data_IF_365096775155
#
_entry.id   IF_365096775155
#
_cell.length_a   1.000
_cell.length_b   1.000
_cell.length_c   1.000
_cell.angle_alpha   90.00
_cell.angle_beta   90.00
_cell.angle_gamma   90.00
#
_symmetry.space_group_name_H-M   'P 1'
#
loop_
_entity.id
_entity.type
_entity.pdbx_description
1 polymer ?
#
# COMPACT_ATOMS: atom_id res chain seq x y z
N UNK A 1 -2.04 21.57 -9.93
CA UNK A 1 -2.45 20.23 -10.28
C UNK A 1 -1.29 19.55 -10.26
N UNK A 2 -0.89 18.53 -10.12
CA UNK A 2 -0.39 17.33 -10.43
C UNK A 2 -0.10 16.87 -11.92
N UNK A 3 0.92 16.47 -12.56
CA UNK A 3 0.68 15.89 -13.34
C UNK A 3 1.40 14.43 -13.32
N UNK A 4 1.18 13.44 -13.62
CA UNK A 4 1.27 12.24 -13.56
C UNK A 4 2.69 12.43 -13.40
N UNK A 5 3.58 11.25 -13.07
CA UNK A 5 5.02 10.95 -12.95
C UNK A 5 5.78 11.93 -12.42
N UNK A 6 5.30 12.57 -11.75
CA UNK A 6 5.92 14.02 -10.88
C UNK A 6 6.78 13.58 -9.65
N UNK A 7 7.03 12.65 -9.24
CA UNK A 7 7.67 12.12 -8.11
C UNK A 7 8.84 10.84 -8.05
N UNK A 8 9.78 10.68 -7.60
CA UNK A 8 10.57 10.06 -7.90
C UNK A 8 10.48 8.71 -6.43
N UNK A 9 10.16 9.30 -5.79
CA UNK A 9 10.04 8.29 -4.64
C UNK A 9 8.60 8.71 -3.42
N UNK A 10 7.72 7.31 -3.45
CA UNK A 10 6.54 8.14 -2.68
C UNK A 10 6.63 7.15 -1.12
N UNK A 11 6.86 7.50 -0.26
CA UNK A 11 6.27 6.54 0.81
C UNK A 11 5.30 7.09 2.08
N UNK A 12 4.73 5.95 2.36
CA UNK A 12 3.24 6.14 3.15
C UNK A 12 3.10 5.13 3.99
N UNK A 13 2.35 5.50 4.75
CA UNK A 13 2.18 4.73 5.86
C UNK A 13 0.35 4.73 5.89
N UNK A 14 -0.08 3.65 5.37
CA UNK A 14 -1.65 3.77 5.46
C UNK A 14 -2.38 4.04 6.53
N UNK A 15 -3.33 4.03 6.78
CA UNK A 15 -4.30 4.41 8.02
C UNK A 15 -4.61 2.62 8.00
N UNK A 16 -4.28 1.48 9.36
CA UNK A 16 -4.60 0.31 9.65
C UNK A 16 -5.46 0.23 10.72
N UNK A 17 -6.84 -0.08 10.49
CA UNK A 17 -7.66 -0.01 11.61
C UNK A 17 -7.99 -1.59 11.97
N UNK A 18 -7.56 -1.97 13.15
CA UNK A 18 -8.30 -3.20 13.32
C UNK A 18 -10.04 -3.58 13.20
N UNK A 19 -9.96 -4.56 12.33
CA UNK A 19 -11.24 -4.90 11.99
C UNK A 19 -12.56 -4.28 12.99
N UNK A 20 -12.01 -5.34 14.33
CA UNK A 20 -13.07 -4.82 15.09
C UNK A 20 -13.91 -3.50 15.44
N UNK A 21 -12.84 -3.07 15.36
CA UNK A 21 -13.33 -1.37 15.92
C UNK A 21 -14.13 -0.82 15.27
N UNK A 22 -14.31 -1.11 15.86
CA UNK A 22 -15.18 -0.36 15.07
C UNK A 22 -15.94 0.51 14.44
N UNK A 23 -16.13 0.04 14.37
CA UNK A 23 -17.74 0.41 14.41
C UNK A 23 -17.12 1.20 13.31
N UNK A 24 -17.18 1.96 13.57
CA UNK A 24 -17.86 2.94 12.94
C UNK A 24 -17.60 3.42 12.11
N UNK A 25 -17.26 3.21 12.18
CA UNK A 25 -17.60 2.76 10.44
C UNK A 25 -17.81 4.01 10.12
N UNK A 26 -18.42 4.73 10.61
CA UNK A 26 -18.87 6.02 10.02
C UNK A 26 -18.40 6.52 8.73
N UNK A 27 -17.05 6.27 9.27
CA UNK A 27 -15.99 6.88 8.70
C UNK A 27 -16.02 7.15 6.86
N UNK A 28 -15.64 7.51 6.08
CA UNK A 28 -15.18 7.90 4.96
C UNK A 28 -16.06 6.81 4.44
N UNK A 29 -17.36 6.30 4.34
CA UNK A 29 -17.96 5.66 3.52
C UNK A 29 -17.87 4.58 3.84
N UNK A 30 -17.20 3.94 4.75
CA UNK A 30 -17.05 2.62 5.41
C UNK A 30 -15.82 1.86 4.90
N UNK A 31 -14.77 2.67 4.30
CA UNK A 31 -13.62 1.95 3.90
C UNK A 31 -13.31 1.57 5.14
N UNK A 32 -12.33 0.54 4.56
CA UNK A 32 -11.84 -0.67 5.53
C UNK A 32 -10.23 -0.68 5.40
N UNK A 33 -9.59 -0.88 6.34
CA UNK A 33 -7.75 -0.42 6.01
C UNK A 33 -7.14 -1.03 4.80
N UNK A 34 -7.79 -2.36 4.24
CA UNK A 34 -7.35 -2.59 2.68
C UNK A 34 -7.53 -1.73 1.83
N UNK A 35 -8.68 -1.25 1.74
CA UNK A 35 -9.65 -0.15 0.62
C UNK A 35 -8.35 0.82 0.48
N UNK A 36 -8.58 1.54 2.01
CA UNK A 36 -7.50 2.67 1.37
C UNK A 36 -5.97 2.44 1.36
N UNK A 37 -5.48 1.26 0.98
CA UNK A 37 -4.38 1.09 1.12
C UNK A 37 -4.11 0.98 -0.15
N UNK A 38 -5.04 0.40 -1.03
CA UNK A 38 -5.09 0.32 -2.50
C UNK A 38 -5.74 1.48 -2.99
N UNK A 39 -6.58 2.49 -2.59
CA UNK A 39 -6.63 3.32 -2.68
C UNK A 39 -5.29 4.50 -2.70
N UNK A 40 -4.80 4.77 -2.01
CA UNK A 40 -3.19 5.53 -1.94
C UNK A 40 -2.31 4.50 -2.88
N UNK A 41 -2.34 3.28 -3.20
CA UNK A 41 -1.30 2.59 -3.82
C UNK A 41 -1.53 2.90 -5.54
N UNK A 42 -3.15 3.06 -5.90
CA UNK A 42 -2.96 3.90 -7.14
C UNK A 42 -2.67 4.95 -7.73
N UNK A 43 -3.69 5.44 -6.36
CA UNK A 43 -2.89 6.84 -6.51
C UNK A 43 -1.68 7.21 -7.13
N UNK A 44 -0.93 6.19 -6.15
CA UNK A 44 1.24 6.65 -5.82
C UNK A 44 1.40 6.18 -7.30
N UNK A 45 0.97 5.23 -7.92
CA UNK A 45 1.23 4.53 -9.36
C UNK A 45 1.01 5.56 -9.91
N UNK A 46 0.08 6.70 -10.50
CA UNK A 46 -0.14 7.53 -11.22
C UNK A 46 1.03 8.21 -10.93
N UNK A 47 1.41 8.60 -9.91
CA UNK A 47 2.07 10.04 -9.57
C UNK A 47 3.76 9.82 -9.95
N UNK A 48 3.64 8.43 -9.88
CA UNK A 48 5.14 8.02 -9.66
C UNK A 48 6.12 7.92 -10.97
N UNK A 49 7.38 8.38 -11.26
CA UNK A 49 8.06 8.13 -12.31
C UNK A 49 8.18 7.09 -12.59
N UNK A 50 8.69 6.82 -14.21
CA UNK A 50 9.01 5.04 -14.24
C UNK A 50 10.65 5.27 -13.59
N UNK A 51 11.37 5.80 -13.39
CA UNK A 51 12.34 5.27 -12.68
C UNK A 51 12.13 5.60 -11.06
N UNK A 52 10.90 6.04 -10.39
CA UNK A 52 11.31 6.16 -9.14
C UNK A 52 10.29 4.98 -8.18
N UNK A 53 10.07 5.08 -7.07
CA UNK A 53 9.29 3.70 -6.38
C UNK A 53 8.83 4.34 -5.60
N UNK A 54 7.88 3.73 -4.95
CA UNK A 54 6.98 3.20 -3.78
C UNK A 54 6.90 2.54 -2.94
N UNK A 55 6.89 3.03 -1.21
CA UNK A 55 7.50 2.22 -0.28
C UNK A 55 6.18 2.49 0.77
N UNK A 56 5.86 1.31 1.39
CA UNK A 56 5.31 1.71 2.17
C UNK A 56 4.84 0.17 3.37
N UNK A 57 4.59 0.52 4.18
CA UNK A 57 4.21 -0.08 5.51
C UNK A 57 2.87 -0.89 5.15
N UNK A 58 3.14 -2.42 5.51
CA UNK A 58 1.90 -3.21 5.43
C UNK A 58 2.10 -4.23 6.55
N UNK A 59 0.26 -4.68 7.28
CA UNK A 59 0.61 -5.60 8.25
C UNK A 59 -1.06 -6.58 7.52
N UNK A 60 0.28 -8.00 7.79
CA UNK A 60 -0.62 -9.02 7.79
C UNK A 60 -1.85 -9.12 8.29
N UNK A 61 -2.03 -8.04 8.99
CA UNK A 61 -3.58 -8.32 9.44
C UNK A 61 -4.39 -7.54 8.45
N UNK A 62 -4.28 -7.10 7.83
CA UNK A 62 -4.96 -6.78 6.06
C UNK A 62 -4.51 -7.22 5.00
N UNK A 63 -5.09 -8.04 4.73
CA UNK A 63 -5.21 -8.85 3.31
C UNK A 63 -4.72 -8.21 2.18
N UNK A 64 -3.71 -8.08 1.56
CA UNK A 64 -3.62 -6.96 0.54
C UNK A 64 -2.62 -8.03 -0.32
N UNK A 65 -2.59 -9.17 -0.34
CA UNK A 65 -1.61 -10.42 -0.94
C UNK A 65 -2.47 -10.76 -2.69
N UNK A 66 -3.54 -10.30 -2.38
CA UNK A 66 -4.29 -10.79 -4.18
C UNK A 66 -4.14 -9.37 -4.59
N UNK A 67 -4.19 -8.45 -3.94
CA UNK A 67 -3.90 -7.42 -5.07
C UNK A 67 -2.47 -6.69 -5.23
N UNK A 68 -1.69 -7.27 -4.34
CA UNK A 68 -0.41 -7.26 -4.63
C UNK A 68 0.24 -8.27 -5.67
N UNK A 69 0.12 -9.84 -5.59
CA UNK A 69 -0.19 -10.71 -6.68
C UNK A 69 -0.69 -9.77 -8.12
N UNK A 70 -1.75 -9.70 -8.24
CA UNK A 70 -2.30 -8.59 -9.91
C UNK A 70 -1.60 -7.91 -9.95
N UNK A 71 -1.02 -7.01 -8.94
CA UNK A 71 -0.03 -5.52 -9.22
C UNK A 71 1.47 -6.32 -10.23
N UNK A 72 1.64 -7.15 -9.19
CA UNK A 72 3.03 -8.02 -9.27
C UNK A 72 3.44 -8.22 -10.90
N UNK A 73 2.09 -8.30 -11.70
CA UNK A 73 2.00 -8.86 -13.29
C UNK A 73 2.28 -7.71 -14.19
N UNK A 74 2.47 -6.14 -13.68
CA UNK A 74 2.73 -4.99 -14.15
C UNK A 74 3.79 -4.40 -13.84
N UNK A 75 4.05 -4.65 -12.62
CA UNK A 75 5.10 -3.85 -11.63
C UNK A 75 6.29 -4.71 -10.91
N UNK A 76 7.02 -4.41 -10.32
CA UNK A 76 7.91 -5.13 -9.27
C UNK A 76 7.49 -5.03 -8.02
N UNK A 77 6.85 -5.85 -7.74
CA UNK A 77 7.31 -5.68 -5.79
C UNK A 77 7.82 -6.50 -4.77
N UNK A 78 8.33 -5.82 -4.10
CA UNK A 78 9.56 -6.66 -3.51
C UNK A 78 9.22 -6.15 -2.18
N UNK A 79 9.38 -6.91 -1.18
CA UNK A 79 9.31 -7.09 0.33
C UNK A 79 10.82 -7.09 0.87
N UNK A 80 11.25 -5.55 1.53
CA UNK A 80 12.13 -5.23 1.58
C UNK A 80 13.01 -5.79 3.02
N UNK A 81 11.50 -5.62 4.09
CA UNK A 81 11.81 -6.24 5.46
C UNK A 81 11.05 -6.47 5.83
N UNK A 82 10.71 -7.32 6.82
CA UNK A 82 9.68 -7.79 7.48
C UNK A 82 10.42 -8.04 9.07
N UNK A 83 8.98 -7.78 9.69
CA UNK A 83 9.31 -7.48 11.42
C UNK A 83 7.80 -8.26 12.09
N UNK A 84 8.37 -9.23 13.03
CA UNK A 84 6.90 -10.03 13.15
C UNK A 84 7.17 -9.36 14.87
N UNK A 85 5.98 -8.96 15.29
CA UNK A 85 5.55 -8.29 16.87
C UNK A 85 4.53 -9.08 16.86
N UNK A 86 4.58 -9.61 18.53
CA UNK A 86 3.17 -10.67 19.13
C UNK A 86 2.35 -11.11 18.10
N UNK A 87 1.39 -10.71 17.63
CA UNK A 87 0.70 -11.65 17.05
C UNK A 87 0.12 -10.88 15.31
N UNK A 88 1.40 -9.98 15.32
CA UNK A 88 1.47 -9.25 13.72
C UNK A 88 2.58 -9.65 12.78
N UNK A 89 2.55 -8.96 11.54
CA UNK A 89 3.95 -8.99 10.79
C UNK A 89 3.72 -7.99 9.86
N UNK A 90 4.66 -7.16 9.95
CA UNK A 90 4.84 -6.11 9.49
C UNK A 90 5.83 -6.08 8.28
N UNK A 91 5.67 -5.85 7.15
CA UNK A 91 6.54 -5.50 5.90
C UNK A 91 6.75 -4.32 5.26
N UNK A 92 7.96 -4.09 5.11
CA UNK A 92 8.23 -2.80 3.91
C UNK A 92 7.97 -3.55 2.73
N UNK A 93 7.35 -2.73 1.91
CA UNK A 93 6.88 -3.00 0.66
C UNK A 93 7.66 -2.21 -0.32
N UNK A 94 8.21 -2.33 -1.28
CA UNK A 94 9.06 -1.57 -2.41
C UNK A 94 8.23 -1.82 -4.24
N UNK A 95 7.41 -0.96 -4.68
CA UNK A 95 7.14 -1.47 -5.87
C UNK A 95 7.55 -0.48 -7.26
N UNK A 96 8.25 -0.96 -8.00
CA UNK A 96 8.40 -0.17 -9.34
C UNK A 96 7.60 -0.83 -10.37
N UNK A 97 7.89 0.08 -11.39
CA UNK A 97 7.59 -0.06 -12.50
C UNK A 97 8.60 -1.47 -13.12
N UNK A 98 8.17 -1.95 -14.09
CA UNK A 98 8.91 -2.93 -14.63
C UNK A 98 9.82 -2.49 -15.50
N UNK A 99 10.46 -3.15 -16.38
CA UNK A 99 11.32 -2.61 -16.97
C UNK A 99 10.85 -2.77 -18.35
#
# INVERSE_FOLDING_TARGET
MFNSETFDLIVFNPPYLPHDDYTDRTTDGGKTGLELTIDWLELSLNLIKKTGKIIFLQSNLTPIDKYLETLSKSFSVNILQKKKIFFEELYIIEVMHNK
#
